data_IF_043655809887
#
_entry.id   IF_043655809887
#
_cell.length_a   1.000
_cell.length_b   1.000
_cell.length_c   1.000
_cell.angle_alpha   90.00
_cell.angle_beta   90.00
_cell.angle_gamma   90.00
#
_symmetry.space_group_name_H-M   'P 1'
#
loop_
_entity.id
_entity.type
_entity.pdbx_description
1 polymer ?
#
# COMPACT_ATOMS: atom_id res chain seq x y z
N UNK A 1 9.93 -4.29 -6.96
CA UNK A 1 9.27 -2.74 -5.88
C UNK A 1 9.54 -1.69 -6.62
N UNK A 2 8.19 -0.65 -5.99
CA UNK A 2 8.42 0.60 -6.98
C UNK A 2 8.45 1.54 -5.55
N UNK A 3 9.28 2.51 -6.06
CA UNK A 3 10.12 3.66 -5.48
C UNK A 3 9.35 4.42 -5.95
N UNK A 4 9.06 5.63 -4.43
CA UNK A 4 7.50 6.38 -4.86
C UNK A 4 8.49 7.65 -4.78
N UNK A 5 9.71 8.21 -4.19
CA UNK A 5 10.49 9.27 -4.00
C UNK A 5 10.67 9.76 -5.33
N UNK A 6 10.61 8.96 -6.70
CA UNK A 6 11.25 9.34 -7.69
C UNK A 6 9.53 9.40 -8.76
N UNK A 7 8.55 9.29 -7.98
CA UNK A 7 7.68 9.03 -8.80
C UNK A 7 5.84 10.28 -8.42
N UNK A 8 6.05 11.80 -9.28
CA UNK A 8 5.18 12.70 -9.08
C UNK A 8 3.86 12.46 -9.16
N UNK A 9 3.47 10.72 -8.91
CA UNK A 9 1.93 10.62 -8.82
C UNK A 9 1.10 9.58 -8.34
N UNK A 10 1.57 9.27 -7.05
CA UNK A 10 1.71 8.20 -6.39
C UNK A 10 -0.04 7.99 -6.91
N UNK A 11 -1.15 7.89 -6.78
CA UNK A 11 -2.44 7.35 -6.89
C UNK A 11 -2.38 6.94 -8.40
N UNK A 12 -1.49 7.49 -9.35
CA UNK A 12 -1.38 7.07 -10.90
C UNK A 12 -0.74 5.64 -10.75
N UNK A 13 0.22 5.63 -10.24
CA UNK A 13 1.07 4.46 -10.38
C UNK A 13 0.43 3.27 -9.91
N UNK A 14 -0.55 3.76 -8.65
CA UNK A 14 -0.82 2.34 -8.07
C UNK A 14 -2.14 1.78 -8.86
N UNK A 15 -3.23 2.93 -9.76
CA UNK A 15 -4.01 2.78 -10.63
C UNK A 15 -2.77 2.05 -12.24
N UNK A 16 -2.22 2.27 -12.04
CA UNK A 16 -1.43 1.90 -13.81
C UNK A 16 -0.94 0.44 -13.37
N UNK A 17 -0.35 -0.10 -12.13
CA UNK A 17 -0.16 -1.36 -11.46
C UNK A 17 -1.18 -2.17 -11.28
N UNK A 18 -2.56 -1.43 -11.72
CA UNK A 18 -3.77 -2.54 -11.28
C UNK A 18 -3.74 -3.20 -9.40
N UNK A 19 -3.49 -2.41 -8.59
CA UNK A 19 -2.81 -3.19 -7.38
C UNK A 19 -3.97 -3.31 -6.40
N UNK A 20 -5.29 -2.68 -7.08
CA UNK A 20 -6.77 -2.72 -6.46
C UNK A 20 -6.54 -4.21 -6.09
N UNK A 21 -6.86 -4.86 -4.31
CA UNK A 21 -7.47 -6.06 -4.58
C UNK A 21 -5.86 -6.97 -4.15
N UNK A 22 -4.50 -6.47 -4.68
CA UNK A 22 -3.79 -7.58 -4.47
C UNK A 22 -3.22 -7.25 -3.06
N UNK A 23 -2.30 -7.94 -2.69
CA UNK A 23 -1.49 -8.03 -1.42
C UNK A 23 0.07 -7.46 -1.77
N UNK A 24 0.20 -6.50 -0.41
CA UNK A 24 1.42 -5.69 -1.03
C UNK A 24 1.99 -5.32 0.26
N UNK A 25 3.57 -4.78 0.60
CA UNK A 25 4.39 -4.96 1.34
C UNK A 25 4.46 -2.91 1.20
N UNK A 26 4.77 -2.47 2.02
CA UNK A 26 4.80 -0.98 2.37
C UNK A 26 5.70 -0.21 3.20
N UNK A 27 6.45 0.35 3.06
CA UNK A 27 7.41 1.24 3.60
C UNK A 27 7.50 2.95 3.46
N UNK A 28 7.42 2.90 5.21
CA UNK A 28 7.30 4.10 5.46
C UNK A 28 8.16 5.18 5.45
N UNK A 29 8.18 6.63 5.74
CA UNK A 29 9.27 7.39 6.09
C UNK A 29 10.27 7.48 7.51
N UNK A 30 9.69 6.86 8.09
CA UNK A 30 9.97 6.61 9.31
C UNK A 30 10.64 5.36 9.44
N UNK A 31 10.83 4.04 8.18
CA UNK A 31 11.81 2.85 8.52
C UNK A 31 10.09 1.76 9.06
N UNK A 32 9.02 2.03 9.31
CA UNK A 32 7.86 0.97 9.33
C UNK A 32 7.75 0.03 8.35
N UNK A 33 7.27 -0.49 8.36
CA UNK A 33 6.92 -1.72 7.51
C UNK A 33 5.21 -2.30 7.79
N UNK A 34 4.85 -2.12 6.58
CA UNK A 34 3.80 -3.27 7.10
C UNK A 34 3.03 -3.96 5.50
N UNK A 35 2.35 -5.47 6.02
CA UNK A 35 2.05 -5.93 4.82
C UNK A 35 0.38 -6.27 5.08
N UNK A 36 -0.24 -6.35 3.51
CA UNK A 36 -1.81 -6.64 3.75
C UNK A 36 -1.80 -6.59 2.64
N UNK A 37 -3.45 -6.34 2.50
CA UNK A 37 -4.82 -6.38 1.10
C UNK A 37 -4.71 -4.95 1.03
N UNK A 38 -4.36 -4.31 -0.45
CA UNK A 38 -5.02 -3.40 -0.47
C UNK A 38 -6.64 -3.11 -0.69
N UNK A 39 -7.31 -1.89 0.02
CA UNK A 39 -8.59 -2.08 -0.03
C UNK A 39 -8.30 -0.23 -0.66
N UNK A 40 -9.67 0.02 -1.38
CA UNK A 40 -10.18 1.29 -1.54
C UNK A 40 -10.12 2.24 -0.70
N UNK A 41 -9.31 3.27 -0.96
CA UNK A 41 -9.47 4.23 -0.17
C UNK A 41 -10.76 5.46 -0.98
N UNK A 42 -11.53 5.42 0.37
CA UNK A 42 -12.43 6.50 -0.07
C UNK A 42 -11.67 8.40 -0.35
N UNK A 43 -10.26 8.41 0.06
CA UNK A 43 -9.87 9.75 -0.05
C UNK A 43 -8.51 9.36 -1.15
N UNK A 44 -8.46 10.43 -2.11
CA UNK A 44 -6.94 10.75 -3.04
C UNK A 44 -5.62 10.67 -1.97
N UNK A 45 -5.41 10.68 -1.14
CA UNK A 45 -4.89 11.42 -0.28
C UNK A 45 -4.24 10.22 0.86
N UNK A 46 -5.09 9.65 0.97
CA UNK A 46 -4.97 8.43 1.99
C UNK A 46 -5.10 6.77 1.12
N UNK A 47 -4.34 5.96 2.05
CA UNK A 47 -3.94 4.48 1.31
C UNK A 47 -4.80 3.75 2.75
N UNK A 48 -5.54 2.71 2.51
CA UNK A 48 -6.15 1.76 3.26
C UNK A 48 -5.19 0.24 2.98
N UNK A 49 -4.39 -0.07 3.97
CA UNK A 49 -4.25 -1.46 3.17
C UNK A 49 -4.95 -2.20 4.57
N UNK A 50 -5.73 -3.58 4.67
CA UNK A 50 -5.91 -4.60 5.74
C UNK A 50 -4.88 -5.47 6.21
N UNK A 51 -4.33 -5.55 6.89
CA UNK A 51 -3.78 -6.80 7.79
C UNK A 51 -4.47 -7.65 8.46
N UNK A 52 -3.75 -8.70 8.89
CA UNK A 52 -4.60 -10.05 9.35
C UNK A 52 -3.07 -10.29 10.37
N UNK A 53 -3.89 -10.12 11.68
CA UNK A 53 -3.17 -10.64 12.73
C UNK A 53 -3.60 -11.21 13.26
N UNK A 54 -3.05 -12.67 13.92
CA UNK A 54 -3.61 -13.65 14.58
C UNK A 54 -5.52 -14.24 14.41
N UNK A 55 -5.66 -13.86 12.69
CA UNK A 55 -6.96 -14.48 12.50
C UNK A 55 -8.05 -13.23 12.70
N UNK A 56 -8.00 -12.08 12.93
CA UNK A 56 -8.78 -10.86 13.09
C UNK A 56 -7.99 -9.85 12.14
N UNK A 57 -8.57 -8.83 11.66
CA UNK A 57 -8.58 -8.03 10.32
C UNK A 57 -8.99 -6.77 10.68
N UNK A 58 -7.40 -6.15 10.51
CA UNK A 58 -7.26 -4.57 11.21
C UNK A 58 -7.10 -4.21 9.72
N UNK A 59 -7.71 -2.87 10.05
CA UNK A 59 -7.75 -1.66 8.45
C UNK A 59 -6.98 -0.30 9.11
N UNK A 60 -6.00 -0.44 8.41
CA UNK A 60 -4.69 1.00 8.89
C UNK A 60 -4.96 1.69 7.85
N UNK A 61 -4.60 3.38 7.90
CA UNK A 61 -4.78 3.88 6.95
C UNK A 61 -3.45 5.05 7.21
N UNK A 62 -2.53 4.96 6.04
CA UNK A 62 -1.82 6.10 5.60
C UNK A 62 -2.06 6.96 5.19
N UNK A 63 -1.10 8.10 4.96
CA UNK A 63 -1.30 8.84 4.38
C UNK A 63 -0.59 8.51 2.98
N UNK A 64 -0.60 8.92 1.96
CA UNK A 64 -0.19 8.69 1.02
C UNK A 64 2.02 8.76 0.97
N UNK A 65 1.75 10.56 1.23
CA UNK A 65 2.85 11.11 1.18
C UNK A 65 3.44 10.64 2.29
N UNK A 66 3.50 9.90 3.37
CA UNK A 66 4.29 8.65 4.10
C UNK A 66 4.45 7.68 3.72
N UNK A 67 4.60 7.32 2.33
CA UNK A 67 4.75 6.02 2.01
C UNK A 67 6.19 6.19 1.05
N UNK A 68 7.24 5.48 1.23
CA UNK A 68 8.58 5.51 0.47
C UNK A 68 8.52 4.47 -0.48
N UNK A 69 8.20 3.38 -0.72
CA UNK A 69 7.99 2.21 -1.52
C UNK A 69 6.63 1.26 -1.16
N UNK A 70 6.28 0.81 -2.14
CA UNK A 70 5.22 -0.45 -1.93
C UNK A 70 5.87 -1.47 -2.94
N UNK A 71 5.61 -2.54 -2.91
CA UNK A 71 6.09 -3.76 -3.19
C UNK A 71 4.75 -5.01 -3.49
N UNK A 72 4.16 -4.92 -4.98
CA UNK A 72 3.14 -5.93 -4.98
C UNK A 72 3.45 -7.32 -4.77
N UNK A 73 2.88 -8.01 -3.66
CA UNK A 73 3.41 -9.82 -3.63
C UNK A 73 2.20 -10.22 -4.28
N UNK A 74 2.24 -10.72 -6.03
CA UNK A 74 1.80 -10.78 -6.66
C UNK A 74 0.68 -12.32 -6.02
N UNK A 75 -0.30 -13.03 -6.52
CA UNK A 75 -1.42 -13.70 -5.71
C UNK A 75 -1.26 -15.30 -6.53
N UNK A 76 1.03 -15.79 -6.88
CA UNK A 76 0.83 -17.44 -7.19
C UNK A 76 2.20 -17.20 -6.17
N UNK A 77 2.32 -18.47 -6.17
CA UNK A 77 3.31 -19.14 -5.28
C UNK A 77 5.26 -18.92 -5.44
#
# INVERSE_FOLDING_TARGET
MINLNETRNFMEVLAKAEIQSERVFIILDNGKEYFGKVKRSADVNYFTLREIVDKEYYDVIFRIDRIVAIEVKGRDK
#
